data_IF_847793950959
#
_entry.id   IF_847793950959
#
_cell.length_a   1.000
_cell.length_b   1.000
_cell.length_c   1.000
_cell.angle_alpha   90.00
_cell.angle_beta   90.00
_cell.angle_gamma   90.00
#
_symmetry.space_group_name_H-M   'P 1'
#
loop_
_entity.id
_entity.type
_entity.pdbx_description
1 polymer ?
#
# COMPACT_ATOMS: atom_id res chain seq x y z
N UNK A 1 -11.33 19.95 -7.85
CA UNK A 1 -10.98 18.51 -6.93
C UNK A 1 -10.69 17.21 -7.45
N UNK A 2 -10.13 17.52 -8.76
CA UNK A 2 -9.94 16.16 -9.62
C UNK A 2 -8.37 16.42 -8.96
N UNK A 3 -7.41 16.78 -8.43
CA UNK A 3 -6.13 16.66 -8.31
C UNK A 3 -6.22 15.51 -7.07
N UNK A 4 -6.88 15.71 -5.98
CA UNK A 4 -6.66 14.76 -4.92
C UNK A 4 -7.04 13.19 -5.37
N UNK A 5 -8.12 12.72 -5.86
CA UNK A 5 -8.26 11.71 -6.74
C UNK A 5 -6.96 11.36 -7.64
N UNK A 6 -6.32 11.89 -8.64
CA UNK A 6 -5.54 11.55 -9.29
C UNK A 6 -4.38 11.34 -8.26
N UNK A 7 -4.13 12.16 -7.42
CA UNK A 7 -3.12 11.58 -6.28
C UNK A 7 -3.23 10.57 -5.70
N UNK A 8 -4.26 9.79 -5.42
CA UNK A 8 -4.74 8.75 -4.72
C UNK A 8 -4.22 7.73 -6.02
N UNK A 9 -5.18 7.92 -7.20
CA UNK A 9 -4.92 6.99 -8.03
C UNK A 9 -2.88 6.59 -8.19
N UNK A 10 -1.99 7.79 -8.82
CA UNK A 10 -0.91 7.75 -9.19
C UNK A 10 0.05 6.66 -7.91
N UNK A 11 -0.39 7.12 -6.54
CA UNK A 11 -0.22 6.75 -5.05
C UNK A 11 -0.37 4.94 -5.41
N UNK A 12 -1.46 5.24 -5.55
CA UNK A 12 -1.47 3.26 -5.60
C UNK A 12 -1.29 2.75 -6.99
N UNK A 13 -0.63 3.32 -8.15
CA UNK A 13 -0.04 2.96 -8.93
C UNK A 13 1.27 2.65 -9.10
N UNK A 14 1.80 3.74 -8.49
CA UNK A 14 3.10 3.66 -7.92
C UNK A 14 3.26 2.45 -6.48
N UNK A 15 2.31 2.45 -5.86
CA UNK A 15 2.74 1.32 -4.63
C UNK A 15 2.79 -0.07 -5.52
N UNK A 16 1.83 -0.21 -6.07
CA UNK A 16 2.31 -1.47 -7.13
C UNK A 16 3.11 -2.50 -7.82
N UNK A 17 3.69 -0.94 -8.51
CA UNK A 17 4.77 -1.35 -9.30
C UNK A 17 6.01 -1.52 -8.06
N UNK A 18 5.93 -0.68 -7.34
CA UNK A 18 7.05 -1.11 -5.85
C UNK A 18 6.97 -2.14 -5.13
N UNK A 19 5.90 -2.57 -5.09
CA UNK A 19 5.71 -4.04 -4.85
C UNK A 19 6.12 -5.14 -5.80
N UNK A 20 5.61 -5.19 -7.01
CA UNK A 20 6.53 -5.95 -8.00
C UNK A 20 7.88 -5.89 -7.99
N UNK A 21 8.24 -5.01 -7.83
CA UNK A 21 9.74 -4.87 -8.63
C UNK A 21 10.42 -5.49 -6.70
N UNK A 22 10.36 -5.22 -5.62
CA UNK A 22 10.66 -5.72 -4.63
C UNK A 22 10.40 -6.97 -4.61
N UNK A 23 9.39 -7.64 -5.34
CA UNK A 23 9.12 -9.25 -5.47
C UNK A 23 10.00 -9.76 -5.98
N UNK A 24 10.65 -8.88 -6.94
CA UNK A 24 11.38 -9.42 -8.44
C UNK A 24 13.04 -9.22 -7.57
N UNK A 25 13.49 -8.57 -6.72
CA UNK A 25 14.47 -8.53 -5.95
C UNK A 25 14.36 -9.52 -5.17
N UNK A 26 13.04 -9.70 -4.45
CA UNK A 26 13.62 -10.94 -3.29
C UNK A 26 14.00 -11.94 -3.86
N UNK A 27 12.90 -12.29 -5.16
CA UNK A 27 13.46 -14.14 -6.13
C UNK A 27 14.81 -13.82 -6.24
N UNK A 28 15.45 -12.58 -6.88
CA UNK A 28 17.30 -12.42 -7.28
C UNK A 28 17.88 -12.49 -5.75
N UNK A 29 17.43 -11.90 -5.20
CA UNK A 29 18.31 -12.15 -3.71
C UNK A 29 18.11 -13.64 -2.93
N UNK A 30 17.26 -14.40 -3.63
CA UNK A 30 16.92 -15.77 -2.73
C UNK A 30 17.89 -16.65 -3.19
N UNK A 31 18.30 -15.94 -5.10
CA UNK A 31 19.85 -17.19 -5.75
C UNK A 31 20.80 -16.71 -5.52
N UNK A 32 21.02 -15.28 -5.66
CA UNK A 32 22.15 -14.39 -5.55
C UNK A 32 22.96 -14.29 -4.49
N UNK A 33 21.96 -14.23 -3.16
CA UNK A 33 22.76 -13.85 -2.11
C UNK A 33 23.57 -14.22 -0.86
N UNK A 34 24.60 -14.20 -0.99
CA UNK A 34 25.57 -14.84 -0.02
C UNK A 34 24.83 -15.63 1.54
N UNK A 35 25.30 -16.61 1.71
CA UNK A 35 25.10 -17.66 3.16
C UNK A 35 25.34 -16.19 4.19
N UNK A 36 24.98 -16.18 5.03
CA UNK A 36 24.38 -14.89 6.10
C UNK A 36 24.25 -13.26 5.86
N UNK A 37 23.65 -12.95 4.40
CA UNK A 37 23.31 -11.89 4.48
C UNK A 37 21.93 -11.63 4.58
N UNK A 38 21.21 -10.20 4.91
CA UNK A 38 20.06 -10.07 5.10
C UNK A 38 19.37 -9.22 3.63
N UNK A 39 17.92 -9.63 3.85
CA UNK A 39 17.03 -9.12 2.52
C UNK A 39 16.93 -7.56 2.65
N UNK A 40 17.73 -6.96 2.68
CA UNK A 40 17.62 -5.32 3.65
C UNK A 40 17.02 -4.57 2.30
N UNK A 41 17.61 -4.77 1.01
CA UNK A 41 17.22 -3.77 -0.13
C UNK A 41 15.28 -4.17 -0.67
N UNK A 42 15.32 -5.65 -0.62
CA UNK A 42 13.85 -6.10 -0.93
C UNK A 42 12.81 -5.39 0.52
N UNK A 43 13.29 -5.65 1.97
CA UNK A 43 12.53 -4.73 2.83
C UNK A 43 12.29 -3.20 2.47
N UNK A 44 13.35 -2.56 2.38
CA UNK A 44 13.17 -0.88 2.17
C UNK A 44 12.55 -0.68 0.94
N UNK A 45 12.44 -1.30 -0.30
CA UNK A 45 11.32 -1.27 -0.97
C UNK A 45 9.91 -1.59 -1.07
N UNK A 46 10.01 -2.84 -0.30
CA UNK A 46 8.78 -3.32 0.46
C UNK A 46 7.71 -2.36 1.72
N UNK A 47 8.51 -1.46 2.07
CA UNK A 47 7.84 -0.99 2.65
C UNK A 47 7.70 0.73 2.39
N UNK A 48 8.33 0.61 1.41
CA UNK A 48 8.21 2.32 0.83
C UNK A 48 6.84 2.06 -0.02
N UNK A 49 6.60 1.00 -0.93
CA UNK A 49 5.32 0.35 -1.30
C UNK A 49 3.92 0.38 -0.03
N UNK A 50 4.19 -0.03 0.50
CA UNK A 50 3.42 -0.19 1.84
C UNK A 50 3.19 1.20 2.66
N UNK A 51 4.19 2.12 2.36
CA UNK A 51 3.98 3.66 2.52
C UNK A 51 2.78 4.25 1.54
N UNK A 52 3.06 3.91 0.55
CA UNK A 52 2.61 4.35 -0.69
C UNK A 52 0.58 4.10 -0.44
N UNK A 53 0.92 3.17 -0.13
CA UNK A 53 -0.83 2.25 0.06
C UNK A 53 -1.35 3.07 0.90
N UNK A 54 -0.72 3.82 2.28
CA UNK A 54 -1.31 3.97 3.37
C UNK A 54 -1.52 5.60 3.58
N UNK A 55 -0.72 6.15 2.31
CA UNK A 55 -0.65 7.57 2.23
C UNK A 55 -1.78 7.74 1.27
N UNK A 56 -2.23 6.54 0.29
CA UNK A 56 -3.34 6.82 -0.53
C UNK A 56 -4.63 6.60 0.28
N UNK A 57 -4.67 5.57 1.46
CA UNK A 57 -5.92 5.48 2.35
C UNK A 57 -6.05 6.26 3.03
N UNK A 58 -5.11 7.19 3.34
CA UNK A 58 -5.13 8.32 4.46
C UNK A 58 -6.04 9.65 3.61
N UNK A 59 -5.50 10.02 2.62
CA UNK A 59 -5.86 11.16 1.62
C UNK A 59 -7.54 10.63 1.42
N UNK A 60 -7.85 9.30 1.17
CA UNK A 60 -9.04 8.79 0.67
C UNK A 60 -9.85 9.11 1.84
N UNK A 61 -9.50 9.14 2.93
CA UNK A 61 -10.41 8.93 4.34
C UNK A 61 -10.85 10.81 4.45
N UNK A 62 -9.57 11.63 4.61
CA UNK A 62 -9.30 12.93 4.56
C UNK A 62 -10.11 13.50 3.85
N UNK A 63 -10.42 12.93 2.57
CA UNK A 63 -11.17 14.06 1.67
C UNK A 63 -12.85 13.75 1.15
N UNK A 64 -13.39 12.17 2.58
CA UNK A 64 -14.35 11.79 2.72
C UNK A 64 -15.61 13.05 3.19
N UNK A 65 -14.90 13.43 4.15
CA UNK A 65 -15.81 14.92 4.55
C UNK A 65 -16.12 16.02 3.23
N UNK A 66 -15.53 16.19 2.74
CA UNK A 66 -15.35 17.14 1.76
C UNK A 66 -16.58 16.51 0.21
N UNK A 67 -16.13 15.32 -0.02
CA UNK A 67 -17.18 14.61 -1.09
C UNK A 67 -18.62 14.27 -0.79
N UNK A 68 -19.01 13.88 0.51
CA UNK A 68 -20.21 13.73 1.54
C UNK A 68 -20.86 14.93 0.89
N UNK A 69 -20.32 16.34 1.23
CA UNK A 69 -21.07 17.33 1.37
C UNK A 69 -21.79 17.63 0.02
N UNK A 70 -20.29 18.16 -0.61
CA UNK A 70 -20.63 18.31 -2.32
C UNK A 70 -21.92 17.45 -3.05
N UNK A 71 -22.45 15.83 -2.73
CA UNK A 71 -22.80 15.08 -3.35
C UNK A 71 -24.03 14.67 -2.32
N UNK A 72 -24.44 15.43 -1.31
CA UNK A 72 -25.42 14.82 -0.69
C UNK A 72 -26.85 14.39 -1.11
N UNK A 73 -27.35 14.82 -1.80
CA UNK A 73 -28.14 14.46 -3.06
C UNK A 73 -28.48 12.80 -3.67
N UNK A 74 -27.43 12.77 -4.76
CA UNK A 74 -27.01 11.21 -5.13
C UNK A 74 -26.50 10.39 -3.85
N UNK A 75 -25.73 10.77 -2.98
CA UNK A 75 -25.28 9.73 -1.74
C UNK A 75 -25.99 9.24 -0.72
N UNK A 76 -27.35 10.59 -0.51
CA UNK A 76 -27.99 10.43 0.62
C UNK A 76 -29.02 9.16 0.53
N UNK A 77 -29.04 8.46 -0.53
CA UNK A 77 -29.93 6.91 -0.76
C UNK A 77 -28.79 6.13 -0.14
N UNK A 78 -27.36 6.55 0.17
CA UNK A 78 -26.42 5.59 0.25
C UNK A 78 -25.99 5.97 1.93
N UNK A 79 -27.02 6.50 2.42
CA UNK A 79 -26.35 7.47 4.21
C UNK A 79 -26.16 6.41 5.02
N UNK A 80 -25.67 5.03 4.00
CA UNK A 80 -25.03 3.66 5.35
C UNK A 80 -23.92 4.01 5.49
N UNK A 81 -22.71 5.28 5.40
CA UNK A 81 -21.70 5.84 6.19
C UNK A 81 -20.77 4.68 5.93
N UNK A 82 -21.05 4.04 4.49
CA UNK A 82 -20.18 2.93 4.86
C UNK A 82 -18.96 2.77 3.56
N UNK A 83 -17.49 2.69 4.76
CA UNK A 83 -16.11 2.60 3.31
C UNK A 83 -16.75 1.68 2.47
N UNK A 84 -16.30 1.81 0.73
CA UNK A 84 -16.10 0.79 -0.29
C UNK A 84 -15.56 -0.11 0.09
N UNK A 85 -15.72 -1.25 -0.25
CA UNK A 85 -15.32 -2.77 0.10
C UNK A 85 -13.42 -2.36 -0.50
N UNK A 86 -13.97 -1.82 -1.00
CA UNK A 86 -11.56 -1.19 -1.90
C UNK A 86 -10.81 -0.35 -0.62
N UNK A 87 -11.77 0.00 -0.28
CA UNK A 87 -11.02 0.86 1.35
C UNK A 87 -10.69 -0.15 2.58
N UNK A 88 -11.49 -0.90 2.98
CA UNK A 88 -11.31 -2.09 3.43
C UNK A 88 -9.94 -3.05 3.10
N UNK A 89 -10.30 -3.17 1.70
CA UNK A 89 -8.80 -3.94 1.36
C UNK A 89 -7.31 -3.28 1.22
N UNK A 90 -7.68 -1.47 0.83
CA UNK A 90 -6.45 -0.83 1.07
C UNK A 90 -5.53 -1.14 2.12
N UNK A 91 -6.33 -0.85 3.39
CA UNK A 91 -5.77 -1.31 4.76
C UNK A 91 -5.53 -2.69 5.11
N UNK A 92 -6.45 -3.78 4.62
CA UNK A 92 -6.21 -5.06 4.63
C UNK A 92 -4.26 -5.30 3.94
N UNK A 93 -4.60 -4.85 2.74
CA UNK A 93 -2.93 -4.48 2.00
C UNK A 93 -1.98 -4.10 2.25
N UNK A 94 -2.31 -2.88 3.03
CA UNK A 94 -1.47 -2.59 4.11
C UNK A 94 -0.85 -3.29 4.74
N UNK A 95 -1.59 -3.56 5.62
CA UNK A 95 -0.91 -4.80 6.81
C UNK A 95 -0.23 -5.80 6.54
N UNK A 96 -0.88 -6.50 5.39
CA UNK A 96 -0.34 -7.34 5.16
C UNK A 96 1.26 -7.09 4.26
N UNK A 97 1.38 -6.27 3.66
CA UNK A 97 2.62 -5.44 3.20
C UNK A 97 3.90 -4.69 4.12
N UNK A 98 3.27 -4.50 5.12
CA UNK A 98 4.03 -4.05 5.94
C UNK A 98 4.80 -5.50 6.91
N UNK A 99 3.94 -6.02 7.32
CA UNK A 99 4.06 -7.87 8.00
C UNK A 99 4.99 -8.95 6.97
N UNK A 100 5.24 -8.22 5.72
CA UNK A 100 5.56 -9.00 4.92
C UNK A 100 7.63 -8.17 4.77
N UNK A 101 7.34 -6.86 5.01
CA UNK A 101 8.54 -6.04 4.76
C UNK A 101 9.63 -6.03 5.52
N UNK A 102 8.42 -6.26 7.11
CA UNK A 102 9.37 -6.30 8.31
C UNK A 102 10.02 -7.80 8.09
N UNK A 103 8.69 -9.18 7.84
CA UNK A 103 9.51 -10.41 8.15
C UNK A 103 10.92 -10.35 6.98
N UNK A 104 10.89 -9.66 5.84
CA UNK A 104 12.13 -10.04 5.15
C UNK A 104 13.39 -9.03 5.80
N UNK A 105 12.95 -7.72 6.36
CA UNK A 105 14.33 -7.04 7.52
C UNK A 105 14.59 -8.28 8.65
N UNK A 106 14.02 -9.15 8.81
CA UNK A 106 14.21 -10.05 9.95
C UNK A 106 15.02 -11.08 9.87
N UNK A 107 14.49 -11.60 8.64
CA UNK A 107 14.83 -12.59 8.01
C UNK A 107 16.73 -12.71 7.48
N UNK A 108 17.28 -13.19 8.06
CA UNK A 108 18.92 -13.61 7.97
C UNK A 108 18.72 -14.97 7.38
N UNK A 109 19.63 -15.26 5.61
CA UNK A 109 19.85 -16.50 5.46
C UNK A 109 20.67 -17.17 6.18
N UNK A 110 20.03 -18.44 6.88
CA UNK A 110 21.11 -18.89 7.91
C UNK A 110 22.12 -20.36 6.78
N UNK A 111 22.67 -20.71 7.16
CA UNK A 111 23.34 -22.07 6.51
C UNK A 111 22.16 -22.46 6.00
#
# INVERSE_FOLDING_TARGET
>A
DYSTVQAVQATMILSTILCCVAFLIFILQLFRLKQGERFVLTSIIQLLSCLCVMVAASIYTDRREDLHKNNAQLYSLIMDGRYGYSFILAWVAFAFTFISGLMYLILRKRK
#
